data_IF_509307270592
#
_entry.id   IF_509307270592
#
_cell.length_a   1.000
_cell.length_b   1.000
_cell.length_c   1.000
_cell.angle_alpha   90.00
_cell.angle_beta   90.00
_cell.angle_gamma   90.00
#
_symmetry.space_group_name_H-M   'P 1'
#
loop_
_entity.id
_entity.type
_entity.pdbx_description
1 polymer ?
#
# COMPACT_ATOMS: atom_id res chain seq x y z
N UNK A 1 -22.29 -0.37 3.36
CA UNK A 1 -21.77 -0.81 1.99
C UNK A 1 -20.97 0.56 0.90
N UNK A 2 -22.17 1.30 0.08
CA UNK A 2 -21.58 2.36 -0.59
C UNK A 2 -20.30 3.17 -0.38
N UNK A 3 -19.85 3.60 1.32
CA UNK A 3 -18.63 4.09 1.60
C UNK A 3 -17.71 2.99 1.70
N UNK A 4 -18.01 1.80 1.78
CA UNK A 4 -16.98 0.89 1.52
C UNK A 4 -16.44 0.41 -0.09
N UNK A 5 -17.59 0.88 -1.01
CA UNK A 5 -16.68 0.84 -2.75
C UNK A 5 -16.32 2.12 -2.71
N UNK A 6 -16.69 3.32 -2.06
CA UNK A 6 -16.25 4.87 -2.57
C UNK A 6 -14.32 4.84 -1.92
N UNK A 7 -14.62 4.03 -0.68
CA UNK A 7 -12.82 3.81 -0.12
C UNK A 7 -12.29 3.05 -0.91
N UNK A 8 -12.63 2.32 -1.43
CA UNK A 8 -11.79 1.07 -2.64
C UNK A 8 -11.34 2.03 -3.78
N UNK A 9 -12.32 2.69 -3.99
CA UNK A 9 -12.31 3.58 -5.65
C UNK A 9 -10.84 4.44 -5.49
N UNK A 10 -11.17 5.17 -4.10
CA UNK A 10 -9.95 5.99 -3.73
C UNK A 10 -8.17 5.91 -3.62
N UNK A 11 -8.46 3.95 -3.58
CA UNK A 11 -6.91 3.40 -3.38
C UNK A 11 -6.43 3.47 -4.40
N UNK A 12 -5.35 3.83 -4.62
CA UNK A 12 -3.99 4.44 -5.58
C UNK A 12 -3.72 2.50 -6.40
N UNK A 13 -3.70 1.70 -7.48
CA UNK A 13 -3.26 0.26 -7.83
C UNK A 13 -1.84 0.86 -7.45
N UNK A 14 -0.88 -0.05 -7.18
CA UNK A 14 0.60 -0.04 -7.50
C UNK A 14 0.81 -0.39 -8.61
N UNK A 15 0.44 -0.58 -9.34
CA UNK A 15 1.06 -0.10 -11.15
C UNK A 15 0.79 1.29 -11.43
N UNK A 16 -0.36 2.31 -11.38
CA UNK A 16 -0.13 3.36 -11.20
C UNK A 16 0.81 4.23 -10.39
N UNK A 17 1.04 3.33 -9.02
CA UNK A 17 2.13 4.29 -8.04
C UNK A 17 3.55 4.25 -9.17
N UNK A 18 3.73 3.30 -9.43
CA UNK A 18 5.03 2.37 -10.42
C UNK A 18 5.17 3.14 -11.27
N UNK A 19 4.18 3.81 -11.92
CA UNK A 19 4.44 4.40 -13.17
C UNK A 19 4.55 6.05 -13.10
N UNK A 20 3.92 6.90 -12.06
CA UNK A 20 4.18 7.97 -12.16
C UNK A 20 5.67 7.98 -11.11
N UNK A 21 6.18 7.25 -10.69
CA UNK A 21 7.66 6.89 -9.85
C UNK A 21 8.63 6.72 -10.68
N UNK A 22 8.29 6.05 -12.27
CA UNK A 22 9.48 5.59 -13.11
C UNK A 22 9.93 4.49 -12.43
N UNK A 23 9.41 3.77 -11.75
CA UNK A 23 9.76 2.35 -11.60
C UNK A 23 9.29 1.16 -11.46
N UNK A 24 9.94 -0.12 -11.67
CA UNK A 24 8.83 -1.40 -11.43
C UNK A 24 8.42 -1.63 -10.28
N UNK A 25 7.34 -2.35 -10.83
CA UNK A 25 6.57 -2.48 -9.74
C UNK A 25 7.02 -3.64 -8.48
N UNK A 26 7.85 -4.53 -8.76
CA UNK A 26 8.62 -5.30 -8.19
C UNK A 26 10.02 -4.17 -7.15
N UNK A 27 9.86 -2.79 -7.61
CA UNK A 27 11.19 -2.15 -6.74
C UNK A 27 9.91 -1.19 -5.78
N UNK A 28 8.57 -1.46 -5.56
CA UNK A 28 8.15 0.10 -4.59
C UNK A 28 7.26 -1.08 -4.14
N UNK A 29 7.43 -2.64 -3.76
CA UNK A 29 6.75 -3.50 -3.05
C UNK A 29 7.75 -3.86 -1.96
N UNK A 30 7.26 -3.73 -0.87
CA UNK A 30 7.99 -4.27 0.21
C UNK A 30 7.97 -6.04 0.18
N UNK A 31 9.59 -6.19 -0.06
CA UNK A 31 9.90 -7.74 -0.21
C UNK A 31 8.92 -8.30 0.94
N UNK A 32 8.22 -10.13 0.69
CA UNK A 32 7.61 -10.25 1.46
C UNK A 32 8.35 -10.95 2.92
N UNK A 33 10.08 -10.78 3.22
CA UNK A 33 10.13 -11.11 4.40
C UNK A 33 10.04 -9.26 5.14
N UNK A 34 10.21 -8.19 4.49
CA UNK A 34 10.02 -7.05 5.47
C UNK A 34 9.09 -6.85 5.45
N UNK A 35 7.79 -6.99 4.73
CA UNK A 35 6.79 -6.94 5.07
C UNK A 35 6.36 -7.20 6.42
N UNK A 36 6.66 -8.32 7.14
CA UNK A 36 6.07 -9.13 8.46
C UNK A 36 6.61 -8.15 9.48
N UNK A 37 8.34 -7.33 8.91
CA UNK A 37 9.15 -7.07 10.43
C UNK A 37 8.81 -4.92 10.50
N UNK A 38 8.14 -4.81 9.66
CA UNK A 38 7.66 -3.39 9.04
C UNK A 38 6.37 -2.83 9.53
N UNK A 39 5.56 -3.79 10.24
CA UNK A 39 3.68 -3.23 10.47
C UNK A 39 4.47 -2.51 11.32
N UNK A 40 3.71 -1.20 11.17
CA UNK A 40 4.22 0.17 12.10
C UNK A 40 3.43 -0.24 13.58
N UNK A 41 4.04 -0.37 14.57
CA UNK A 41 3.99 -0.47 15.96
C UNK A 41 3.29 0.62 16.05
N UNK A 42 2.26 1.63 15.61
CA UNK A 42 1.66 2.95 15.57
C UNK A 42 0.06 2.37 15.91
N UNK A 43 -0.90 1.35 15.76
CA UNK A 43 -1.95 1.44 16.37
C UNK A 43 -2.22 0.29 17.67
N UNK A 44 -1.23 0.96 18.45
CA UNK A 44 -1.82 0.12 20.07
C UNK A 44 -0.69 1.05 21.52
N UNK A 45 -1.48 2.65 21.08
CA UNK A 45 -1.53 3.40 22.05
C UNK A 45 -2.20 4.61 21.75
N UNK A 46 -3.24 4.78 22.86
CA UNK A 46 -3.75 6.04 23.07
C UNK A 46 -5.50 5.93 22.67
#
# INVERSE_FOLDING_TARGET
>A
IRATIEGLQGQMSPRMVAQRRGRKVADILPKAAEAQAQAPAEAAEA
#
